data_IF_779700089654
#
_entry.id   IF_779700089654
#
_cell.length_a   1.000
_cell.length_b   1.000
_cell.length_c   1.000
_cell.angle_alpha   90.00
_cell.angle_beta   90.00
_cell.angle_gamma   90.00
#
_symmetry.space_group_name_H-M   'P 1'
#
loop_
_entity.id
_entity.type
_entity.pdbx_description
1 polymer ?
#
# COMPACT_ATOMS: atom_id res chain seq x y z
N UNK A 1 -9.67 9.19 15.79
CA UNK A 1 -8.59 8.41 15.93
C UNK A 1 -8.60 6.88 16.53
N UNK A 2 -7.90 6.33 15.57
CA UNK A 2 -7.67 4.88 16.36
C UNK A 2 -5.74 4.79 16.29
N UNK A 3 -5.27 4.70 17.72
CA UNK A 3 -3.94 5.05 18.27
C UNK A 3 -3.65 3.74 18.76
N UNK A 4 -2.50 3.12 18.71
CA UNK A 4 -1.56 2.49 19.62
C UNK A 4 -2.25 1.16 19.94
N UNK A 5 -3.12 0.61 18.86
CA UNK A 5 -4.03 -0.72 18.93
C UNK A 5 -2.91 -1.93 18.49
N UNK A 6 -3.31 -2.92 18.75
CA UNK A 6 -2.55 -4.71 18.51
C UNK A 6 -3.83 -5.15 17.98
N UNK A 7 -3.88 -5.68 16.79
CA UNK A 7 -5.19 -6.41 15.56
C UNK A 7 -4.72 -7.27 15.47
N UNK A 8 -4.67 -8.53 15.63
CA UNK A 8 -3.72 -10.00 15.45
C UNK A 8 -5.39 -11.06 14.95
N UNK A 9 -4.79 -12.03 13.99
CA UNK A 9 -5.94 -13.06 13.44
C UNK A 9 -7.78 -13.20 13.37
N UNK A 10 -7.85 -11.80 12.91
CA UNK A 10 -8.98 -11.58 12.41
C UNK A 10 -9.13 -11.37 10.55
N UNK A 11 -10.08 -10.94 10.46
CA UNK A 11 -10.90 -10.74 8.95
C UNK A 11 -9.59 -9.54 8.34
N UNK A 12 -10.00 -8.29 9.11
CA UNK A 12 -9.17 -7.43 8.62
C UNK A 12 -8.10 -6.58 10.32
N UNK A 13 -7.50 -6.37 10.36
CA UNK A 13 -6.82 -5.58 11.94
C UNK A 13 -7.65 -4.18 12.15
N UNK A 14 -7.70 -2.88 11.02
CA UNK A 14 -8.54 -1.96 11.55
C UNK A 14 -9.19 -1.79 9.61
N UNK A 15 -10.59 -1.62 10.11
CA UNK A 15 -11.67 -1.28 8.79
C UNK A 15 -12.40 -0.44 9.17
N UNK A 16 -12.24 0.92 7.90
CA UNK A 16 -12.51 1.78 7.68
C UNK A 16 -13.98 1.83 6.44
N UNK A 17 -15.08 2.18 6.57
CA UNK A 17 -15.67 2.11 5.59
C UNK A 17 -16.98 3.30 5.67
N UNK A 18 -17.18 3.95 4.30
CA UNK A 18 -17.83 5.06 4.24
C UNK A 18 -17.39 6.31 5.13
N UNK A 19 -16.19 5.73 5.76
CA UNK A 19 -15.83 6.70 7.18
C UNK A 19 -14.72 8.28 6.95
N UNK A 20 -14.72 8.97 6.86
CA UNK A 20 -13.71 10.06 6.15
C UNK A 20 -12.97 10.96 7.03
N UNK A 21 -11.82 12.36 7.45
CA UNK A 21 -11.49 12.71 8.30
C UNK A 21 -10.57 11.96 9.85
N UNK A 22 -10.48 10.61 9.71
CA UNK A 22 -9.66 9.83 10.18
C UNK A 22 -8.17 9.63 10.64
N UNK A 23 -7.56 9.26 11.83
CA UNK A 23 -6.40 9.30 12.02
C UNK A 23 -6.04 7.96 11.99
N UNK A 24 -5.21 6.68 11.41
CA UNK A 24 -5.32 5.71 12.06
C UNK A 24 -3.33 5.50 12.51
N UNK A 25 -3.08 5.47 13.84
CA UNK A 25 -1.68 5.85 14.02
C UNK A 25 -1.16 4.94 14.54
N UNK A 26 0.01 4.67 14.61
CA UNK A 26 1.07 3.63 15.82
C UNK A 26 0.24 2.32 15.85
N UNK A 27 -0.41 1.75 14.90
CA UNK A 27 -1.11 0.70 14.98
C UNK A 27 -0.05 -0.60 14.84
N UNK A 28 -0.86 -1.91 15.40
CA UNK A 28 0.25 -2.96 14.76
C UNK A 28 -0.98 -4.03 14.25
N UNK A 29 -0.90 -4.35 12.87
CA UNK A 29 -1.91 -5.37 12.24
C UNK A 29 -1.13 -6.25 12.06
N UNK A 30 -1.48 -7.83 12.65
CA UNK A 30 -0.43 -9.28 12.19
C UNK A 30 -1.13 -9.89 12.05
N UNK A 31 -0.94 -10.82 11.32
CA UNK A 31 -1.62 -11.91 11.01
C UNK A 31 -3.48 -12.27 10.29
N UNK A 32 -3.72 -10.90 9.73
CA UNK A 32 -4.95 -11.06 9.28
C UNK A 32 -5.51 -11.44 8.02
N UNK A 33 -6.73 -12.34 7.99
CA UNK A 33 -7.09 -12.90 6.66
C UNK A 33 -6.98 -11.81 5.60
N UNK A 34 -7.88 -10.36 5.40
CA UNK A 34 -7.06 -9.83 4.60
C UNK A 34 -6.08 -8.28 4.78
N UNK A 35 -6.79 -7.30 5.07
CA UNK A 35 -5.95 -6.42 4.99
C UNK A 35 -5.09 -5.89 6.44
N UNK A 36 -4.50 -5.47 6.79
CA UNK A 36 -3.73 -5.40 7.85
C UNK A 36 -4.93 -3.82 8.56
N UNK A 37 -4.82 -3.09 7.84
CA UNK A 37 -5.76 -1.84 7.44
C UNK A 37 -6.43 -1.86 6.04
N UNK A 38 -7.83 -1.89 6.24
CA UNK A 38 -8.73 -1.85 4.94
C UNK A 38 -9.66 -0.50 5.21
N UNK A 39 -9.66 0.03 3.98
CA UNK A 39 -10.38 1.38 3.95
C UNK A 39 -10.85 1.42 2.66
N UNK A 40 -12.35 1.67 2.33
CA UNK A 40 -13.31 1.46 1.79
C UNK A 40 -14.10 2.81 1.77
N UNK A 41 -14.41 3.27 0.51
CA UNK A 41 -15.28 4.67 0.24
C UNK A 41 -14.97 5.28 1.21
N UNK A 42 -13.40 5.92 1.46
CA UNK A 42 -13.45 6.79 2.38
C UNK A 42 -12.82 7.94 2.07
N UNK A 43 -12.62 8.86 2.49
CA UNK A 43 -11.87 10.44 2.30
C UNK A 43 -11.11 11.40 3.27
N UNK A 44 -9.94 11.84 2.98
CA UNK A 44 -9.38 12.73 3.48
C UNK A 44 -8.74 11.68 5.35
N UNK A 45 -8.60 10.86 5.27
CA UNK A 45 -8.12 10.00 5.88
C UNK A 45 -6.02 10.04 6.16
N UNK A 46 -5.62 10.02 7.69
CA UNK A 46 -4.55 9.66 7.92
C UNK A 46 -4.46 8.44 7.98
N UNK A 47 -3.02 7.94 7.68
CA UNK A 47 -2.37 6.49 8.31
C UNK A 47 -1.25 6.74 8.20
N UNK A 48 -0.30 6.79 9.46
CA UNK A 48 0.59 7.20 9.76
C UNK A 48 1.53 6.22 10.88
N UNK A 49 2.69 5.65 10.77
CA UNK A 49 3.22 5.09 11.41
C UNK A 49 2.84 3.69 12.10
N UNK A 50 2.44 2.47 11.03
CA UNK A 50 1.69 1.56 11.47
C UNK A 50 2.62 0.35 11.02
N UNK A 51 2.38 -0.93 11.67
CA UNK A 51 3.01 -1.77 11.45
C UNK A 51 1.46 -2.54 10.94
N UNK A 52 1.75 -3.24 9.69
CA UNK A 52 1.22 -4.59 9.02
C UNK A 52 2.02 -5.88 8.69
N UNK A 53 1.92 -6.50 9.34
CA UNK A 53 2.84 -7.68 9.03
C UNK A 53 1.89 -8.99 8.81
N UNK A 54 2.10 -9.74 7.82
CA UNK A 54 1.84 -11.35 7.87
C UNK A 54 0.08 -11.13 7.10
N UNK A 55 -0.63 -10.17 6.43
CA UNK A 55 -1.52 -9.70 6.26
C UNK A 55 -1.85 -10.31 4.59
N UNK A 56 -3.10 -10.29 4.19
CA UNK A 56 -2.59 -10.12 2.73
C UNK A 56 -2.65 -9.21 2.31
N UNK A 57 -2.88 -8.16 2.56
CA UNK A 57 -2.04 -6.70 2.17
C UNK A 57 -1.79 -5.97 3.43
N UNK A 58 -0.82 -4.98 3.68
CA UNK A 58 -0.63 -4.74 4.20
C UNK A 58 -1.71 -3.37 4.61
N UNK A 59 -1.72 -2.78 3.86
CA UNK A 59 -2.35 -1.69 3.49
C UNK A 59 -2.91 -1.87 2.45
N UNK A 60 -4.68 -1.84 2.89
CA UNK A 60 -5.74 -1.98 1.18
C UNK A 60 -6.32 -0.31 1.42
N UNK A 61 -6.57 0.05 0.35
CA UNK A 61 -7.35 1.08 -0.02
C UNK A 61 -8.24 1.08 -1.06
N UNK A 62 -9.71 1.24 -1.30
CA UNK A 62 -10.05 0.72 -2.16
C UNK A 62 -11.76 1.97 -2.81
N UNK A 63 -11.60 2.79 -3.47
CA UNK A 63 -12.57 4.09 -3.68
C UNK A 63 -12.14 4.72 -3.15
N UNK A 64 -10.98 5.35 -2.95
CA UNK A 64 -10.71 6.73 -1.89
C UNK A 64 -10.07 7.95 -2.49
N UNK A 65 -10.33 9.22 -1.72
CA UNK A 65 -9.83 10.14 -2.43
C UNK A 65 -9.20 11.04 -1.36
N UNK A 66 -7.70 11.49 -1.14
CA UNK A 66 -7.08 11.95 -0.50
C UNK A 66 -6.35 11.93 0.50
N UNK A 67 -6.11 10.74 0.32
CA UNK A 67 -5.61 9.52 1.81
C UNK A 67 -4.54 9.70 1.56
N UNK A 68 -3.59 9.96 2.85
CA UNK A 68 -2.07 10.34 3.17
C UNK A 68 -1.86 9.26 4.04
N UNK A 69 -0.71 8.03 3.53
CA UNK A 69 0.34 7.08 3.80
C UNK A 69 1.35 7.57 4.38
N UNK A 70 1.93 7.45 5.84
CA UNK A 70 3.39 8.40 5.84
C UNK A 70 3.53 7.34 6.99
N UNK A 71 5.17 6.96 6.33
CA UNK A 71 6.02 6.42 7.52
C UNK A 71 5.60 4.79 8.39
N UNK A 72 4.66 4.30 7.12
CA UNK A 72 3.84 2.96 7.87
C UNK A 72 4.77 1.70 7.12
N UNK A 73 4.85 0.50 7.86
CA UNK A 73 5.71 -0.40 7.87
C UNK A 73 5.03 -1.64 6.87
N UNK A 74 5.17 -1.97 6.35
CA UNK A 74 4.06 -3.29 5.93
C UNK A 74 4.93 -4.37 5.34
N UNK A 75 5.56 -5.50 6.04
CA UNK A 75 6.07 -6.68 6.00
C UNK A 75 5.15 -8.09 5.71
N UNK A 76 6.20 -8.66 4.70
CA UNK A 76 5.74 -10.86 4.73
C UNK A 76 4.38 -10.51 4.33
N UNK A 77 4.10 -9.91 3.57
CA UNK A 77 2.62 -9.51 3.41
C UNK A 77 2.13 -10.71 2.39
N UNK A 78 1.05 -11.51 2.08
CA UNK A 78 0.93 -12.46 0.87
C UNK A 78 0.22 -12.11 -0.46
N UNK A 79 0.13 -10.35 -0.39
CA UNK A 79 0.19 -9.84 -1.58
C UNK A 79 0.92 -8.32 -1.54
N UNK A 80 0.91 -7.54 -1.58
CA UNK A 80 1.26 -6.00 -1.53
C UNK A 80 1.11 -5.70 -0.74
N UNK A 81 2.36 -4.67 0.21
CA UNK A 81 2.67 -3.96 1.09
C UNK A 81 1.61 -2.80 1.33
N UNK A 82 1.96 -1.72 0.40
CA UNK A 82 0.04 -0.90 -0.16
C UNK A 82 -0.27 -1.12 -1.31
N UNK A 83 -1.76 -1.50 -1.28
CA UNK A 83 -2.23 -1.67 -2.21
C UNK A 83 -3.53 0.21 -2.23
N UNK A 84 -3.39 0.80 -3.06
CA UNK A 84 -4.51 1.40 -3.66
C UNK A 84 -4.98 1.14 -4.89
N UNK A 85 -6.38 1.08 -4.72
CA UNK A 85 -7.14 0.47 -5.80
C UNK A 85 -8.36 1.83 -5.87
N UNK A 86 -8.44 2.43 -7.34
CA UNK A 86 -9.03 3.25 -7.60
C UNK A 86 -8.92 4.45 -6.68
N UNK A 87 -8.02 4.87 -6.55
CA UNK A 87 -7.47 5.87 -5.72
C UNK A 87 -7.06 7.01 -6.45
N UNK A 88 -7.82 8.56 -6.11
CA UNK A 88 -7.81 9.31 -6.22
C UNK A 88 -6.53 10.97 -5.22
N UNK A 89 -5.86 11.16 -6.34
CA UNK A 89 -5.24 12.40 -4.90
C UNK A 89 -3.98 12.18 -3.99
N UNK A 90 -4.16 10.85 -3.67
CA UNK A 90 -3.38 10.44 -2.49
C UNK A 90 -2.17 10.79 -2.54
N UNK A 91 -1.48 10.49 -1.32
CA UNK A 91 0.05 10.13 -0.88
C UNK A 91 0.42 9.42 -0.41
N UNK A 92 1.32 8.69 -0.63
CA UNK A 92 2.18 8.08 -0.05
C UNK A 92 3.57 8.06 -0.01
N UNK A 93 3.85 8.23 1.12
CA UNK A 93 5.22 9.23 1.07
C UNK A 93 5.84 8.41 2.85
N UNK A 94 7.20 8.16 2.30
CA UNK A 94 8.32 7.28 3.89
C UNK A 94 8.03 6.05 4.13
N UNK A 95 6.84 5.33 3.29
CA UNK A 95 6.67 3.50 3.66
C UNK A 95 8.16 2.82 3.32
N UNK A 96 7.47 1.70 4.51
CA UNK A 96 8.61 0.73 3.98
C UNK A 96 7.91 -0.88 3.31
N UNK A 97 8.14 -1.12 2.53
CA UNK A 97 7.43 -2.19 2.04
C UNK A 97 8.60 -3.84 1.88
N UNK A 98 8.17 -4.46 2.49
CA UNK A 98 9.68 -5.34 2.25
C UNK A 98 8.59 -6.83 2.71
N UNK A 99 9.39 -7.77 1.69
CA UNK A 99 9.17 -9.17 1.54
C UNK A 99 7.57 -9.80 1.26
N UNK A 100 7.05 -9.01 0.86
CA UNK A 100 5.41 -9.02 0.06
C UNK A 100 5.58 -9.85 -1.05
N UNK A 101 4.74 -10.74 -0.61
CA UNK A 101 5.00 -11.92 -2.24
C UNK A 101 4.29 -11.21 -3.72
N UNK A 102 4.03 -9.93 -3.50
CA UNK A 102 3.31 -9.28 -4.84
C UNK A 102 4.48 -7.74 -4.63
N UNK A 103 3.41 -7.06 -4.91
CA UNK A 103 4.64 -5.65 -4.97
C UNK A 103 4.63 -4.89 -3.52
N UNK A 104 5.89 -4.07 -3.47
CA UNK A 104 5.72 -2.98 -2.19
C UNK A 104 4.81 -2.32 -2.29
N UNK A 105 4.82 -1.05 -3.31
CA UNK A 105 3.43 -0.57 -3.58
C UNK A 105 2.76 -0.98 -4.86
N UNK A 106 1.32 -1.10 -5.03
CA UNK A 106 0.49 -1.05 -5.96
C UNK A 106 -0.17 0.19 -6.11
N UNK A 107 -0.44 0.51 -7.47
CA UNK A 107 -1.74 1.82 -7.72
C UNK A 107 -2.14 0.85 -8.76
N UNK A 108 -3.96 0.53 -8.89
CA UNK A 108 -4.66 0.18 -9.55
C UNK A 108 -5.58 0.80 -10.01
N UNK A 109 -5.69 1.77 -11.61
CA UNK A 109 -7.06 2.65 -12.09
C UNK A 109 -7.00 3.60 -10.90
N UNK A 110 -5.60 4.47 -10.22
CA UNK A 110 -5.87 5.74 -9.60
C UNK A 110 -4.78 6.67 -10.59
N UNK A 111 -5.51 7.67 -10.18
CA UNK A 111 -4.69 9.33 -10.96
C UNK A 111 -4.46 10.43 -9.94
N UNK A 112 -3.73 10.97 -10.34
CA UNK A 112 -3.19 12.42 -9.19
C UNK A 112 -2.58 12.16 -7.84
N UNK A 113 -2.20 10.77 -7.77
CA UNK A 113 -1.60 10.04 -6.55
C UNK A 113 0.02 10.79 -6.82
N UNK A 114 0.60 11.12 -5.51
CA UNK A 114 2.32 11.19 -5.40
C UNK A 114 2.58 10.03 -4.48
N UNK A 115 3.60 9.23 -4.89
CA UNK A 115 4.25 8.26 -4.67
C UNK A 115 6.12 9.02 -4.04
N UNK A 116 6.09 9.08 -2.99
CA UNK A 116 7.62 9.91 -3.18
C UNK A 116 8.08 9.52 -1.67
N UNK A 117 10.06 8.93 -1.54
CA UNK A 117 10.50 8.89 -0.69
C UNK A 117 9.71 7.33 0.14
N UNK A 118 9.76 6.75 -0.84
CA UNK A 118 9.48 5.04 -0.05
C UNK A 118 10.04 4.09 -0.71
N UNK A 119 10.89 3.24 0.39
CA UNK A 119 11.69 2.12 0.18
C UNK A 119 10.96 0.32 0.10
N UNK A 120 10.96 -0.30 -0.65
CA UNK A 120 9.86 -1.35 -1.55
C UNK A 120 11.52 -2.23 -1.58
N UNK A 121 11.89 -3.48 -0.90
CA UNK A 121 12.63 -4.65 -1.29
C UNK A 121 12.49 -5.45 -0.76
N UNK A 122 12.93 -6.29 -1.72
CA UNK A 122 12.80 -7.89 -1.30
C UNK A 122 11.17 -8.42 -1.54
N UNK A 123 10.30 -7.42 -2.58
CA UNK A 123 9.10 -7.92 -2.85
C UNK A 123 9.19 -8.90 -3.71
N UNK A 124 8.49 -9.81 -3.96
CA UNK A 124 8.93 -11.20 -4.70
C UNK A 124 8.34 -10.51 -6.37
N UNK A 125 7.65 -9.70 -6.52
CA UNK A 125 7.22 -8.87 -8.10
C UNK A 125 7.74 -7.09 -7.92
N UNK A 126 7.45 -6.20 -8.42
CA UNK A 126 7.80 -4.97 -8.59
C UNK A 126 8.02 -4.77 -6.86
N UNK A 127 8.95 -3.45 -7.10
CA UNK A 127 9.00 -2.72 -5.85
C UNK A 127 7.71 -1.67 -5.87
N UNK A 128 7.40 -0.88 -6.81
CA UNK A 128 6.09 -0.23 -7.13
C UNK A 128 5.74 -0.30 -8.28
N UNK A 129 4.42 -1.10 -8.33
CA UNK A 129 3.74 -0.69 -9.44
C UNK A 129 2.73 -0.14 -9.86
N UNK A 130 2.32 0.43 -11.26
CA UNK A 130 1.70 1.25 -10.84
C UNK A 130 0.17 1.02 -12.55
N UNK A 131 -0.50 0.36 -12.52
CA UNK A 131 -1.91 -0.45 -13.61
C UNK A 131 -3.12 0.21 -13.98
N UNK A 132 -2.93 0.67 -15.18
CA UNK A 132 -3.93 1.23 -15.90
C UNK A 132 -4.59 2.73 -14.78
N UNK A 133 -3.29 3.60 -15.03
CA UNK A 133 -3.61 4.73 -13.98
C UNK A 133 -2.51 6.14 -14.77
N UNK A 134 -3.68 6.92 -14.66
CA UNK A 134 -2.90 8.35 -14.76
C UNK A 134 -2.33 9.07 -14.07
N UNK A 135 -1.63 10.34 -14.50
CA UNK A 135 -0.49 11.37 -13.80
C UNK A 135 -0.81 11.25 -12.52
N UNK A 136 0.02 10.24 -12.29
CA UNK A 136 0.47 9.89 -11.08
C UNK A 136 2.01 10.71 -10.96
N UNK A 137 2.82 10.82 -9.88
CA UNK A 137 4.12 11.48 -9.72
C UNK A 137 4.48 10.61 -8.91
N UNK A 138 5.66 9.41 -9.36
CA UNK A 138 6.65 8.35 -8.49
C UNK A 138 7.88 9.20 -8.56
N UNK A 139 8.31 9.49 -7.61
CA UNK A 139 9.71 10.12 -7.28
C UNK A 139 10.75 9.89 -5.44
N UNK A 140 11.90 9.42 -5.73
CA UNK A 140 12.64 9.55 -4.63
C UNK A 140 12.57 8.31 -4.02
N UNK A 141 11.90 7.27 -4.78
CA UNK A 141 11.39 6.09 -4.14
C UNK A 141 13.10 5.05 -4.17
N UNK A 142 13.26 4.20 -3.76
CA UNK A 142 14.31 2.87 -3.42
C UNK A 142 13.95 1.56 -3.84
N UNK A 143 14.21 1.34 -4.36
CA UNK A 143 13.57 -0.18 -5.26
C UNK A 143 14.48 -1.14 -5.09
N UNK A 144 14.95 -1.84 -4.53
CA UNK A 144 15.51 -2.47 -4.31
C UNK A 144 15.60 -4.17 -4.09
N UNK A 145 16.48 -5.14 -4.73
CA UNK A 145 16.17 -6.81 -4.79
C UNK A 145 15.01 -6.88 -5.04
N UNK A 146 13.63 -6.46 -5.54
CA UNK A 146 12.61 -6.74 -5.63
C UNK A 146 12.93 -7.73 -7.35
N UNK A 147 11.55 -8.58 -7.71
CA UNK A 147 11.91 -9.79 -8.05
C UNK A 147 12.62 -10.98 -7.31
N UNK A 148 12.25 -10.80 -5.81
CA UNK A 148 12.84 -11.68 -4.60
C UNK A 148 13.06 -13.17 -5.21
N UNK A 149 12.19 -13.55 -6.05
CA UNK A 149 12.05 -15.10 -6.93
C UNK A 149 13.06 -15.25 -8.00
N UNK A 150 13.67 -14.26 -8.41
CA UNK A 150 14.51 -14.13 -9.04
C UNK A 150 14.31 -14.69 -10.69
N UNK A 151 12.95 -14.48 -11.21
CA UNK A 151 12.13 -14.91 -12.44
C UNK A 151 12.87 -13.90 -13.46
N UNK A 152 13.56 -13.12 -13.73
CA UNK A 152 13.71 -12.21 -15.03
C UNK A 152 12.85 -10.98 -14.97
N UNK A 153 11.59 -11.11 -14.78
CA UNK A 153 9.98 -10.39 -15.10
C UNK A 153 10.21 -9.48 -14.52
N UNK A 154 10.50 -8.77 -13.24
CA UNK A 154 9.81 -7.86 -12.72
C UNK A 154 11.09 -6.41 -11.85
N UNK A 155 10.48 -5.67 -12.86
CA UNK A 155 11.24 -4.12 -12.43
C UNK A 155 11.38 -3.30 -10.91
N UNK A 156 12.19 -2.55 -10.62
CA UNK A 156 12.10 -1.65 -9.07
C UNK A 156 10.88 -0.78 -9.34
N UNK A 157 10.53 -0.41 -10.67
CA UNK A 157 9.29 0.69 -10.62
C UNK A 157 8.74 0.14 -12.29
N UNK A 158 7.91 -0.13 -12.02
CA UNK A 158 6.76 -0.49 -13.14
C UNK A 158 5.53 0.65 -13.54
N UNK A 159 5.22 0.69 -14.83
CA UNK A 159 3.96 1.55 -15.00
C UNK A 159 3.68 1.15 -16.32
N UNK A 160 2.62 0.60 -16.01
CA UNK A 160 1.78 -0.09 -17.04
C UNK A 160 0.30 0.85 -17.24
N UNK A 161 0.05 0.99 -18.80
CA UNK A 161 -1.52 1.28 -19.45
C UNK A 161 -2.00 0.47 -20.41
N UNK A 162 -2.46 -0.96 -19.57
CA UNK A 162 -3.25 -1.88 -20.90
C UNK A 162 -4.20 -0.89 -20.93
N UNK A 163 -3.86 -0.04 -21.71
CA UNK A 163 -4.95 0.65 -22.70
C UNK A 163 -5.82 -0.42 -24.08
N UNK A 164 -5.33 -1.25 -24.35
CA UNK A 164 -5.69 -2.80 -25.30
C UNK A 164 -7.07 -3.17 -24.92
N UNK A 165 -8.11 -3.00 -24.67
CA UNK A 165 -9.15 -3.83 -25.25
C UNK A 165 -9.98 -2.60 -26.04
#
# INVERSE_FOLDING_TARGET
>A
MMTGNTCQGNLNGIYLDGSHDNTVTGNTCQGNTTGGININACDDNTVTGNTCEGNTNGIYVDDVYHITFTGNTCEGNSQSGIHLSRSYHSTVVGNSCTGNTQHGIYIALGTYNTVTGNTCRENDRHGIYVDQSSDNLIVGNSCNLNDANNTGTYDGICIEDDADE
#
